data_IF_848013629008
#
_entry.id   IF_848013629008
#
_cell.length_a   1.000
_cell.length_b   1.000
_cell.length_c   1.000
_cell.angle_alpha   90.00
_cell.angle_beta   90.00
_cell.angle_gamma   90.00
#
_symmetry.space_group_name_H-M   'P 1'
#
loop_
_entity.id
_entity.type
_entity.pdbx_description
1 polymer ?
#
# COMPACT_ATOMS: atom_id res chain seq x y z
N UNK A 1 11.01 17.69 -0.26
CA UNK A 1 11.30 16.20 -0.75
C UNK A 1 12.29 16.15 0.83
N UNK A 2 12.53 14.86 1.96
CA UNK A 2 12.74 14.95 2.57
C UNK A 2 14.02 14.54 2.17
N UNK A 3 15.11 14.12 3.01
CA UNK A 3 16.78 13.76 2.90
C UNK A 3 16.75 12.67 3.47
N UNK A 4 17.96 11.09 3.84
CA UNK A 4 17.78 10.21 4.62
C UNK A 4 17.63 10.73 6.25
N UNK A 5 18.00 12.18 6.49
CA UNK A 5 18.33 12.64 7.68
C UNK A 5 17.45 13.54 7.92
N UNK A 6 16.57 14.13 7.36
CA UNK A 6 14.88 15.39 7.46
C UNK A 6 13.93 14.06 6.84
N UNK A 7 12.99 13.93 7.79
CA UNK A 7 11.50 13.84 7.38
C UNK A 7 10.95 14.58 7.20
N UNK A 8 9.93 14.62 6.22
CA UNK A 8 8.89 15.82 6.38
C UNK A 8 7.63 15.52 6.77
N UNK A 9 6.98 16.26 6.98
CA UNK A 9 5.72 15.52 8.07
C UNK A 9 4.28 16.59 7.37
N UNK A 10 3.90 15.50 7.22
CA UNK A 10 1.99 15.89 6.66
C UNK A 10 0.64 15.49 7.38
N UNK A 11 0.57 16.55 8.13
CA UNK A 11 -0.56 16.30 8.94
C UNK A 11 -2.06 17.23 9.12
N UNK A 12 -3.28 17.05 9.36
CA UNK A 12 -4.20 17.95 10.46
C UNK A 12 -3.37 19.02 11.18
N UNK A 13 -3.70 20.48 11.04
CA UNK A 13 -3.52 21.15 12.73
C UNK A 13 -4.01 20.57 13.94
N UNK A 14 -5.21 19.52 13.83
CA UNK A 14 -5.94 19.65 14.85
C UNK A 14 -5.54 18.03 15.34
N UNK A 15 -5.97 18.03 16.59
CA UNK A 15 -5.46 16.64 17.50
C UNK A 15 -6.84 15.28 17.54
N UNK A 16 -8.03 15.73 16.42
CA UNK A 16 -9.05 15.08 16.74
C UNK A 16 -9.24 14.31 15.79
N UNK A 17 -9.74 12.70 15.73
CA UNK A 17 -10.21 11.89 14.62
C UNK A 17 -11.39 12.43 13.77
N UNK A 18 -11.78 13.66 13.64
CA UNK A 18 -13.04 14.65 13.25
C UNK A 18 -12.01 15.55 12.13
N UNK A 19 -10.71 16.07 12.57
CA UNK A 19 -10.21 16.64 11.76
C UNK A 19 -9.31 16.19 10.72
N UNK A 20 -9.56 15.46 10.32
CA UNK A 20 -8.90 14.95 9.27
C UNK A 20 -8.64 15.71 7.77
N UNK A 21 -7.86 15.81 6.77
CA UNK A 21 -7.23 16.17 6.20
C UNK A 21 -7.72 15.68 4.87
N UNK A 22 -8.27 16.53 3.35
CA UNK A 22 -8.37 15.72 2.56
C UNK A 22 -7.55 14.84 2.00
N UNK A 23 -7.08 15.23 0.56
CA UNK A 23 -6.35 14.45 0.09
C UNK A 23 -4.91 15.49 -0.60
N UNK A 24 -3.80 15.09 -1.00
CA UNK A 24 -2.53 15.28 -2.01
C UNK A 24 -3.04 14.80 -3.25
N UNK A 25 -3.83 15.62 -4.40
CA UNK A 25 -4.38 15.27 -5.33
C UNK A 25 -2.97 15.49 -6.50
N UNK A 26 -2.85 14.20 -7.23
CA UNK A 26 -1.99 14.23 -8.34
C UNK A 26 -2.43 14.06 -9.52
N UNK A 27 -3.19 15.23 -10.19
CA UNK A 27 -3.71 14.67 -11.59
C UNK A 27 -3.21 14.92 -12.55
N UNK A 28 -2.87 13.96 -14.01
CA UNK A 28 -2.18 13.67 -14.96
C UNK A 28 -0.61 14.90 -14.75
N UNK A 29 -0.32 14.58 -13.59
CA UNK A 29 1.41 15.56 -13.33
C UNK A 29 2.54 14.69 -14.17
N UNK A 30 2.79 15.60 -14.10
CA UNK A 30 4.56 15.38 -15.23
C UNK A 30 5.44 13.90 -14.23
N UNK A 31 5.45 13.91 -12.95
CA UNK A 31 5.80 12.90 -12.19
C UNK A 31 5.34 13.37 -10.74
N UNK A 32 5.43 12.60 -9.71
CA UNK A 32 5.34 12.79 -8.28
C UNK A 32 6.48 12.11 -7.41
N UNK A 33 7.22 12.72 -6.64
CA UNK A 33 7.99 12.03 -5.74
C UNK A 33 7.72 12.17 -4.17
N UNK A 34 7.34 11.30 -3.89
CA UNK A 34 7.48 11.92 -1.78
C UNK A 34 8.37 10.89 -1.64
N UNK A 35 9.44 11.33 -0.77
CA UNK A 35 10.98 11.07 0.10
C UNK A 35 10.47 11.27 1.11
N UNK A 36 10.89 10.23 2.29
CA UNK A 36 11.16 10.01 3.35
C UNK A 36 9.75 11.48 4.10
N UNK A 37 8.82 10.87 3.49
CA UNK A 37 7.81 11.76 4.32
C UNK A 37 6.89 11.07 5.24
N UNK A 38 6.26 11.88 6.05
CA UNK A 38 5.11 11.05 7.28
C UNK A 38 4.09 11.51 6.78
N UNK A 39 2.94 10.60 6.66
CA UNK A 39 1.63 11.31 5.89
C UNK A 39 0.70 10.55 7.43
N UNK A 40 -0.23 11.20 8.04
CA UNK A 40 -0.86 10.93 8.65
C UNK A 40 -2.45 11.80 9.32
N UNK A 41 -3.32 11.49 9.63
CA UNK A 41 -4.47 11.61 9.78
C UNK A 41 -5.57 12.27 8.69
N UNK A 42 -5.31 11.71 7.23
CA UNK A 42 -6.06 12.32 6.15
C UNK A 42 -6.82 11.23 5.61
N UNK A 43 -7.80 11.70 4.78
CA UNK A 43 -9.04 11.12 3.93
C UNK A 43 -8.13 9.87 3.38
N UNK A 44 -7.71 10.64 2.39
CA UNK A 44 -6.81 9.85 1.41
C UNK A 44 -5.10 10.43 1.19
N UNK A 45 -4.41 10.16 2.30
CA UNK A 45 -2.87 10.93 1.74
C UNK A 45 -2.43 11.17 0.51
N UNK A 46 -2.35 10.63 -0.11
CA UNK A 46 -1.99 10.22 -1.90
C UNK A 46 -3.04 9.75 -2.56
N UNK A 47 -3.47 10.98 -3.33
CA UNK A 47 -5.08 10.32 -4.30
C UNK A 47 -4.25 10.91 -6.01
N UNK A 48 -3.93 9.30 -6.61
CA UNK A 48 -2.83 9.80 -7.94
C UNK A 48 -3.53 9.40 -9.02
N UNK A 49 -3.57 10.31 -9.95
CA UNK A 49 -4.32 9.73 -11.21
C UNK A 49 -3.06 10.48 -12.42
N UNK A 50 -3.01 8.98 -13.68
CA UNK A 50 -2.30 9.07 -14.54
C UNK A 50 -1.30 9.74 -14.58
N UNK A 51 -0.37 9.63 -13.36
CA UNK A 51 0.90 10.26 -12.91
C UNK A 51 1.92 9.00 -13.21
N UNK A 52 2.88 9.49 -13.33
CA UNK A 52 4.78 8.81 -12.87
C UNK A 52 4.70 8.76 -11.26
N UNK A 53 4.85 7.96 -10.45
CA UNK A 53 4.82 7.94 -9.14
C UNK A 53 5.63 7.85 -8.41
N UNK A 54 6.69 7.82 -7.41
CA UNK A 54 7.60 7.61 -6.29
C UNK A 54 7.72 7.61 -5.18
N UNK A 55 6.88 6.60 -4.62
CA UNK A 55 6.94 6.56 -2.97
C UNK A 55 8.21 5.63 -2.46
N UNK A 56 8.99 6.45 -1.58
CA UNK A 56 10.31 5.76 -1.00
C UNK A 56 9.98 6.30 0.41
N UNK A 57 10.48 5.36 1.45
CA UNK A 57 10.64 5.88 2.57
C UNK A 57 10.10 6.63 3.71
N UNK A 58 8.75 6.47 3.29
CA UNK A 58 7.16 7.00 3.45
C UNK A 58 6.59 6.10 4.73
N UNK A 59 5.87 7.13 5.30
CA UNK A 59 4.96 6.25 6.43
C UNK A 59 3.57 6.86 6.49
N UNK A 60 3.16 6.20 5.91
CA UNK A 60 1.21 6.41 5.86
C UNK A 60 0.88 5.78 7.62
N UNK A 61 0.39 6.64 8.24
CA UNK A 61 -0.16 6.36 9.75
C UNK A 61 -1.56 6.64 9.57
N UNK A 62 -2.30 6.18 10.14
CA UNK A 62 -3.84 6.52 10.89
C UNK A 62 -4.81 7.42 9.97
N UNK A 63 -4.34 7.36 8.47
CA UNK A 63 -5.13 7.19 7.64
C UNK A 63 -6.74 6.93 7.27
N UNK A 64 -7.55 7.15 7.14
CA UNK A 64 -8.59 6.41 6.25
C UNK A 64 -8.39 5.82 4.64
N UNK A 65 -7.20 5.91 4.35
CA UNK A 65 -6.68 5.59 2.76
C UNK A 65 -5.02 6.51 3.09
N UNK A 66 -3.96 5.44 2.90
CA UNK A 66 -2.99 5.69 2.89
C UNK A 66 -2.54 6.42 1.15
N UNK A 67 -2.44 5.25 0.22
CA UNK A 67 -2.58 5.90 -1.12
C UNK A 67 -3.67 5.27 -1.58
N UNK A 68 -4.20 6.16 -2.66
CA UNK A 68 -5.51 6.02 -3.89
C UNK A 68 -4.93 5.35 -5.18
N UNK A 69 -4.62 5.00 -6.14
CA UNK A 69 -4.18 5.06 -7.05
C UNK A 69 -4.90 4.78 -8.50
N UNK A 70 -4.87 5.59 -9.52
CA UNK A 70 -5.76 5.07 -10.96
C UNK A 70 -4.09 5.07 -11.91
N UNK A 71 -4.17 4.21 -12.57
CA UNK A 71 -3.20 4.06 -13.88
C UNK A 71 -1.73 4.42 -13.21
N UNK A 72 -0.91 4.70 -13.78
CA UNK A 72 0.36 4.47 -13.98
C UNK A 72 1.50 4.92 -14.84
N UNK A 73 2.95 5.02 -15.14
CA UNK A 73 3.60 3.84 -13.48
C UNK A 73 3.64 4.49 -12.23
N UNK A 74 3.49 3.80 -11.10
CA UNK A 74 3.36 3.96 -10.03
C UNK A 74 4.92 2.50 -9.20
N UNK A 75 5.62 3.24 -8.56
CA UNK A 75 6.47 2.78 -7.83
C UNK A 75 6.20 3.05 -6.11
N UNK A 76 6.00 1.74 -5.36
CA UNK A 76 6.11 2.25 -3.84
C UNK A 76 6.82 1.59 -3.15
N UNK A 77 8.20 1.91 -2.26
CA UNK A 77 9.05 0.95 -1.70
C UNK A 77 9.52 1.29 -0.61
N UNK A 78 10.23 0.92 0.35
CA UNK A 78 11.05 0.82 1.30
C UNK A 78 9.58 1.54 2.47
N UNK A 79 8.55 1.50 2.29
CA UNK A 79 7.29 2.51 2.96
C UNK A 79 6.82 1.70 4.08
N UNK A 80 6.31 2.36 4.58
CA UNK A 80 5.20 2.08 5.82
C UNK A 80 3.91 1.97 6.13
N UNK A 81 2.98 1.35 6.04
CA UNK A 81 1.78 1.68 5.99
C UNK A 81 1.10 1.13 6.91
N UNK A 82 0.75 1.73 8.54
CA UNK A 82 0.25 1.41 9.51
C UNK A 82 -0.67 2.28 10.29
N UNK A 83 -1.92 1.51 10.69
CA UNK A 83 -3.27 2.28 11.64
C UNK A 83 -4.11 2.62 10.48
N UNK A 84 -3.91 2.25 9.20
CA UNK A 84 -4.95 2.84 8.13
C UNK A 84 -6.23 1.91 8.19
N UNK A 85 -7.28 2.26 7.77
CA UNK A 85 -8.49 1.56 6.51
C UNK A 85 -7.97 0.80 5.84
N UNK A 86 -7.44 1.93 4.48
CA UNK A 86 -6.72 0.98 3.48
C UNK A 86 -5.48 1.38 3.81
N UNK A 87 -4.60 0.64 3.08
CA UNK A 87 -3.28 0.97 3.29
C UNK A 87 -2.97 1.96 2.10
N UNK A 88 -3.26 0.48 0.91
CA UNK A 88 -3.00 0.78 -0.83
C UNK A 88 -4.02 0.06 -1.05
N UNK A 89 -4.60 1.29 -2.26
CA UNK A 89 -6.22 0.51 -2.84
C UNK A 89 -5.09 1.16 -4.37
N UNK A 90 -5.64 0.27 -5.54
CA UNK A 90 -5.47 0.15 -6.81
C UNK A 90 -6.18 -0.13 -7.78
N UNK A 91 -6.22 0.88 -9.22
CA UNK A 91 -7.54 0.87 -9.83
C UNK A 91 -6.55 0.90 -10.89
N UNK A 92 -6.85 -0.28 -11.82
CA UNK A 92 -5.91 -0.09 -13.30
C UNK A 92 -4.02 0.62 -13.39
N UNK A 93 -3.84 0.02 -12.84
CA UNK A 93 -1.98 1.12 -12.63
C UNK A 93 -1.65 -0.22 -13.48
N UNK A 94 -0.17 0.51 -13.99
CA UNK A 94 1.36 -0.22 -13.70
C UNK A 94 2.27 0.05 -12.27
N UNK A 95 1.60 -0.90 -11.47
CA UNK A 95 2.32 0.02 -9.89
C UNK A 95 3.86 -1.54 -9.79
N UNK A 96 4.15 -1.14 -9.03
CA UNK A 96 5.62 -1.73 -8.88
C UNK A 96 5.32 -1.80 -6.79
N UNK A 97 4.87 -2.60 -5.94
CA UNK A 97 4.98 -2.20 -4.28
C UNK A 97 6.06 -3.35 -3.85
N UNK A 98 6.95 -2.97 -3.70
CA UNK A 98 8.16 -3.71 -3.23
C UNK A 98 9.03 -3.33 -2.06
N UNK A 99 9.51 -4.02 -1.14
CA UNK A 99 10.31 -3.26 0.33
C UNK A 99 9.51 -2.84 1.26
N UNK A 100 8.48 -3.18 0.77
CA UNK A 100 7.30 -1.99 2.22
C UNK A 100 7.10 -2.88 3.45
N UNK A 101 6.51 -2.39 4.36
CA UNK A 101 5.98 -2.62 5.45
C UNK A 101 4.89 -2.16 5.81
N UNK A 102 3.48 -3.35 5.94
CA UNK A 102 2.24 -3.15 5.41
C UNK A 102 1.44 -4.34 7.00
N UNK A 103 1.26 -3.50 8.04
CA UNK A 103 0.73 -4.27 9.04
C UNK A 103 -0.14 -2.97 10.06
N UNK A 104 -1.14 -3.79 10.77
CA UNK A 104 -2.18 -3.11 11.22
C UNK A 104 -2.90 -1.88 10.54
N UNK A 105 -3.40 -2.34 9.63
CA UNK A 105 -4.72 -1.86 8.65
C UNK A 105 -5.36 -2.64 8.61
N UNK A 106 -6.46 -1.95 8.13
CA UNK A 106 -7.94 -2.39 7.88
C UNK A 106 -8.43 -3.79 7.03
N UNK A 107 -7.56 -3.03 6.03
CA UNK A 107 -7.11 -4.15 4.68
C UNK A 107 -5.59 -3.47 4.52
N UNK A 108 -4.74 -4.30 4.50
CA UNK A 108 -3.41 -3.85 4.04
C UNK A 108 -3.28 -3.30 2.58
N UNK A 109 -3.16 -4.09 1.41
CA UNK A 109 -3.60 -3.81 -0.28
C UNK A 109 -4.97 -4.49 -0.38
N UNK A 110 -5.95 -3.64 -1.51
CA UNK A 110 -7.17 -3.64 -2.17
C UNK A 110 -6.44 -3.07 -3.69
N UNK A 111 -6.53 -4.14 -4.43
CA UNK A 111 -6.53 -4.21 -5.87
C UNK A 111 -8.02 -4.59 -6.64
N UNK A 112 -8.21 -2.99 -6.94
CA UNK A 112 -9.71 -3.25 -7.20
C UNK A 112 -9.99 -3.55 -8.45
N UNK A 113 -9.19 -3.23 -9.67
CA UNK A 113 -9.37 -3.72 -11.14
C UNK A 113 -7.38 -3.62 -11.73
N UNK A 114 -7.53 -4.61 -13.15
CA UNK A 114 -6.17 -4.34 -13.54
C UNK A 114 -4.94 -5.07 -12.56
N UNK A 115 -5.07 -6.04 -12.19
CA UNK A 115 -4.45 -6.64 -11.27
C UNK A 115 -3.18 -7.59 -11.80
N UNK A 116 -3.85 -7.82 -13.18
CA UNK A 116 -2.34 -8.30 -14.43
C UNK A 116 -1.21 -7.26 -14.15
N UNK A 117 -1.83 -6.08 -13.92
CA UNK A 117 -0.88 -4.65 -13.91
C UNK A 117 0.06 -4.47 -12.85
N UNK A 118 -0.03 -5.19 -11.79
CA UNK A 118 0.57 -4.79 -10.33
C UNK A 118 1.44 -6.11 -9.63
N UNK A 119 2.66 -5.61 -9.40
CA UNK A 119 3.79 -6.38 -8.98
C UNK A 119 4.04 -6.05 -7.55
N UNK A 120 4.02 -7.30 -6.74
CA UNK A 120 3.29 -6.91 -5.26
C UNK A 120 4.97 -8.32 -4.72
N UNK A 121 6.16 -7.34 -4.55
CA UNK A 121 7.09 -8.45 -3.70
C UNK A 121 8.20 -8.41 -3.18
N UNK A 122 8.79 -9.20 -2.35
CA UNK A 122 9.70 -8.50 -1.06
C UNK A 122 9.18 -7.54 -0.25
N UNK A 123 7.76 -7.66 0.01
CA UNK A 123 7.15 -6.74 0.94
C UNK A 123 7.05 -7.41 2.70
N UNK A 124 6.73 -7.17 3.82
CA UNK A 124 6.30 -7.58 4.78
C UNK A 124 4.60 -7.15 4.81
N UNK A 125 3.91 -8.04 4.78
CA UNK A 125 2.51 -8.12 4.54
C UNK A 125 1.43 -8.72 5.51
N UNK A 126 1.10 -8.36 7.00
CA UNK A 126 1.16 -9.35 8.22
C UNK A 126 -0.19 -8.57 9.68
N UNK A 127 -0.24 -9.19 10.13
CA UNK A 127 -1.50 -8.38 10.94
C UNK A 127 -2.10 -7.35 10.42
N UNK A 128 -3.10 -7.34 9.27
CA UNK A 128 -3.72 -6.40 8.96
C UNK A 128 -5.32 -7.24 9.55
N UNK A 129 -6.14 -6.45 9.69
CA UNK A 129 -7.67 -6.59 10.79
C UNK A 129 -8.48 -7.63 9.67
N UNK A 130 -8.45 -7.59 8.56
CA UNK A 130 -9.70 -8.42 7.66
C UNK A 130 -8.75 -8.73 6.49
N UNK A 131 -7.74 -8.26 6.23
CA UNK A 131 -7.07 -8.95 4.86
C UNK A 131 -5.76 -8.35 4.80
N UNK A 132 -4.66 -8.81 4.23
CA UNK A 132 -3.44 -8.78 3.93
C UNK A 132 -3.50 -8.32 2.58
N UNK A 133 -4.16 -9.33 1.48
CA UNK A 133 -4.02 -8.26 0.09
C UNK A 133 -5.30 -9.32 0.19
N UNK A 134 -6.66 -7.60 -0.29
CA UNK A 134 -7.80 -7.81 -1.54
C UNK A 134 -7.75 -7.67 -2.99
N UNK A 135 -9.03 -8.46 -3.41
CA UNK A 135 -8.65 -8.37 -5.10
C UNK A 135 -10.40 -8.34 -5.01
N UNK A 136 -10.79 -7.16 -5.81
CA UNK A 136 -12.11 -7.23 -6.06
C UNK A 136 -12.91 -6.80 -6.76
N UNK A 137 -13.95 -5.69 -6.33
CA UNK A 137 -15.35 -5.35 -7.45
C UNK A 137 -15.48 -5.72 -8.71
N UNK A 138 -14.29 -5.37 -9.49
CA UNK A 138 -14.37 -6.14 -11.05
C UNK A 138 -13.33 -6.41 -11.41
N UNK A 139 -12.34 -6.81 -10.71
CA UNK A 139 -10.90 -7.36 -11.37
C UNK A 139 -11.09 -8.77 -11.48
N UNK A 140 -10.96 -9.13 -13.27
CA UNK A 140 -10.57 -10.74 -12.92
C UNK A 140 -9.35 -10.90 -13.70
N UNK A 141 -8.41 -10.18 -13.26
CA UNK A 141 -7.12 -10.90 -13.42
C UNK A 141 -6.30 -10.61 -12.34
N UNK A 142 -5.14 -12.34 -12.40
CA UNK A 142 -4.27 -12.39 -11.68
C UNK A 142 -3.20 -11.24 -10.82
N UNK A 143 -3.42 -11.08 -9.80
CA UNK A 143 -2.07 -10.51 -9.17
C UNK A 143 -0.77 -11.73 -8.70
N UNK A 144 0.25 -10.50 -9.04
CA UNK A 144 1.53 -11.52 -8.70
C UNK A 144 2.06 -10.65 -7.43
N UNK A 145 1.91 -11.44 -6.60
CA UNK A 145 2.28 -11.78 -5.33
C UNK A 145 2.74 -12.32 -4.59
N UNK A 146 4.26 -12.74 -5.56
CA UNK A 146 5.28 -13.80 -4.70
C UNK A 146 6.42 -13.22 -4.24
N UNK A 147 7.01 -13.65 -3.18
CA UNK A 147 8.31 -13.13 -2.65
C UNK A 147 7.61 -12.42 -1.52
N UNK A 148 6.73 -12.62 -0.82
CA UNK A 148 6.46 -11.77 0.27
C UNK A 148 6.42 -12.62 1.63
N UNK A 149 6.57 -11.88 2.22
CA UNK A 149 6.30 -12.80 4.06
C UNK A 149 4.96 -11.98 4.32
N UNK A 150 4.31 -12.97 5.19
CA UNK A 150 2.74 -12.81 5.18
C UNK A 150 2.36 -13.11 6.95
N UNK A 151 3.30 -12.81 7.50
CA UNK A 151 3.26 -13.38 8.92
C UNK A 151 3.40 -14.81 9.13
N UNK A 152 2.99 -15.52 10.57
CA UNK A 152 2.79 -16.72 11.19
C UNK A 152 1.38 -17.44 10.17
N UNK A 153 1.53 -18.68 9.90
CA UNK A 153 0.34 -19.49 9.49
C UNK A 153 0.26 -19.44 7.96
N UNK A 154 -1.35 -19.40 7.38
CA UNK A 154 -1.12 -20.13 6.18
C UNK A 154 -2.09 -18.42 5.71
N UNK A 155 -1.40 -17.83 4.81
CA UNK A 155 -1.72 -16.60 3.94
C UNK A 155 -2.84 -16.16 3.79
N UNK A 156 -3.33 -17.46 2.93
CA UNK A 156 -4.69 -17.26 2.46
C UNK A 156 -5.57 -16.94 3.09
N UNK A 157 -5.52 -17.57 4.63
CA UNK A 157 -7.19 -16.65 5.61
C UNK A 157 -6.74 -15.07 5.54
N UNK A 158 -6.10 -14.69 5.24
CA UNK A 158 -6.08 -13.43 5.19
C UNK A 158 -5.62 -12.45 3.78
N UNK A 159 -6.14 -13.30 2.73
CA UNK A 159 -6.51 -13.49 1.08
C UNK A 159 -7.80 -13.24 1.22
N UNK A 160 -8.51 -12.42 -0.03
CA UNK A 160 -9.93 -12.66 -0.11
C UNK A 160 -9.48 -12.29 -1.88
N UNK A 161 -10.01 -13.47 -2.65
CA UNK A 161 -9.69 -13.54 -4.29
C UNK A 161 -10.53 -14.14 -4.96
N UNK A 162 -10.08 -14.91 -5.63
CA UNK A 162 -11.36 -15.82 -6.67
C UNK A 162 -11.34 -17.39 -6.18
N UNK A 163 -10.74 -17.53 -5.29
CA UNK A 163 -10.64 -18.67 -4.30
C UNK A 163 -12.03 -18.28 -3.33
N UNK A 164 -12.20 -17.42 -3.08
CA UNK A 164 -13.63 -17.27 -2.07
C UNK A 164 -14.50 -16.34 -2.77
N UNK A 165 -14.47 -15.58 -3.96
CA UNK A 165 -15.74 -15.32 -4.48
C UNK A 165 -15.16 -15.51 -6.56
N UNK A 166 -16.39 -15.86 -6.86
CA UNK A 166 -16.19 -16.27 -8.27
C UNK A 166 -16.26 -15.15 -8.85
N UNK A 167 -15.42 -14.75 -10.28
CA UNK A 167 -15.81 -14.00 -10.85
C UNK A 167 -14.88 -12.83 -11.05
N UNK A 168 -13.48 -12.92 -9.73
CA UNK A 168 -12.62 -11.77 -10.14
C UNK A 168 -11.07 -13.34 -10.05
N UNK A 169 -10.07 -12.19 -10.30
CA UNK A 169 -8.80 -12.91 -10.10
C UNK A 169 -8.33 -13.59 -8.89
N UNK A 170 -7.46 -14.57 -8.95
CA UNK A 170 -6.54 -14.87 -7.74
C UNK A 170 -5.20 -14.13 -7.48
N UNK A 171 -4.79 -14.56 -5.83
CA UNK A 171 -3.36 -13.53 -6.11
C UNK A 171 -2.33 -15.05 -5.96
N UNK A 172 -1.23 -14.75 -6.89
CA UNK A 172 -0.22 -16.04 -6.55
C UNK A 172 0.52 -15.51 -6.09
N UNK A 173 0.75 -16.75 -5.03
CA UNK A 173 1.52 -16.20 -3.87
C UNK A 173 3.41 -16.53 -3.86
N UNK A 174 3.63 -17.19 -4.58
CA UNK A 174 4.73 -18.33 -5.11
C UNK A 174 5.37 -17.23 -5.19
N UNK A 175 6.83 -17.20 -4.74
CA UNK A 175 7.44 -18.49 -3.71
C UNK A 175 6.78 -17.81 -2.43
N UNK A 176 6.24 -17.79 -1.28
CA UNK A 176 5.71 -17.32 0.15
C UNK A 176 7.94 -17.15 0.30
N UNK A 177 7.71 -16.25 1.10
CA UNK A 177 9.02 -16.19 1.82
C UNK A 177 8.81 -16.66 3.48
N UNK A 178 9.67 -17.22 3.69
CA UNK A 178 9.81 -18.34 5.14
C UNK A 178 10.06 -17.54 6.43
N UNK A 179 10.18 -16.04 6.02
CA UNK A 179 10.81 -14.94 7.47
C UNK A 179 10.65 -14.14 6.70
N UNK A 180 10.97 -12.46 7.92
CA UNK A 180 10.22 -11.01 7.47
C UNK A 180 11.44 -10.85 6.14
N UNK A 181 11.06 -10.12 5.12
CA UNK A 181 12.13 -9.93 4.97
C UNK A 181 12.49 -8.55 5.26
N UNK A 182 14.38 -7.86 5.06
CA UNK A 182 14.59 -7.73 5.64
C UNK A 182 14.93 -6.09 4.98
N UNK A 183 14.02 -5.32 5.75
CA UNK A 183 13.60 -4.12 4.99
C UNK A 183 14.74 -2.77 4.74
N UNK A 184 15.01 -2.31 4.66
CA UNK A 184 16.21 -1.02 4.62
C UNK A 184 15.43 0.33 5.25
N UNK A 185 14.42 -0.27 5.96
CA UNK A 185 13.33 0.71 6.89
C UNK A 185 14.43 0.81 8.36
N UNK A 186 14.64 2.42 8.20
CA UNK A 186 15.66 2.86 9.48
C UNK A 186 14.05 2.99 10.44
N UNK A 187 13.37 2.70 11.10
CA UNK A 187 12.59 2.55 12.03
C UNK A 187 13.57 3.05 13.57
N UNK A 188 13.71 4.57 13.78
CA UNK A 188 13.38 4.83 15.50
C UNK A 188 12.61 3.57 15.92
N UNK A 189 13.07 2.51 16.91
CA UNK A 189 11.80 2.17 17.84
C UNK A 189 11.43 3.42 18.29
N UNK A 190 10.07 2.59 18.66
CA UNK A 190 9.01 3.44 19.31
C UNK A 190 8.84 2.76 20.72
#
# INVERSE_FOLDING_TARGET
LGSNDIRVVITSSGRSEDGRWGEILLERARGGRFLNTDFSNALWAIHSHFTDLLVDGCRFMNNEGGIRLRSGPVRIKNSLFTGNRIGIRVYRPRAVIEGNEITGNETGIFVREGGGGVRIKENNIFDNKFYNLRVGDFNQEDVDAGGNYWGEGDPLRMIFDGRREKGIGKVILSPVADAPIKNHWHGDKY
#
